data_IF_047708698269
#
_entry.id   IF_047708698269
#
_cell.length_a   1.000
_cell.length_b   1.000
_cell.length_c   1.000
_cell.angle_alpha   90.00
_cell.angle_beta   90.00
_cell.angle_gamma   90.00
#
_symmetry.space_group_name_H-M   'P 1'
#
loop_
_entity.id
_entity.type
_entity.pdbx_description
1 polymer ?
#
# COMPACT_ATOMS: atom_id res chain seq x y z
N UNK A 1 35.26 8.83 -1.01
CA UNK A 1 35.10 7.42 -1.20
C UNK A 1 35.57 6.33 -0.42
N UNK A 2 34.89 5.69 0.56
CA UNK A 2 35.53 4.88 1.75
C UNK A 2 35.99 3.75 0.69
N UNK A 3 38.14 4.03 0.91
CA UNK A 3 38.71 3.08 0.15
C UNK A 3 38.79 1.60 1.49
N UNK A 4 37.97 0.51 0.93
CA UNK A 4 37.80 -0.65 1.84
C UNK A 4 38.71 -1.49 1.61
N UNK A 5 39.81 -1.49 1.10
CA UNK A 5 40.72 -2.96 0.32
C UNK A 5 41.88 -2.32 1.33
N UNK A 6 42.02 -1.27 1.55
CA UNK A 6 43.36 -0.71 2.67
C UNK A 6 43.23 -0.42 3.86
N UNK A 7 42.27 -0.28 4.54
CA UNK A 7 41.98 0.24 5.48
C UNK A 7 41.55 -1.44 6.43
N UNK A 8 41.95 -1.22 7.55
CA UNK A 8 41.50 -1.98 8.72
C UNK A 8 40.05 -2.24 8.60
N UNK A 9 39.23 -3.40 9.48
CA UNK A 9 37.94 -3.64 9.57
C UNK A 9 37.51 -1.95 10.09
N UNK A 10 38.38 -2.07 11.64
CA UNK A 10 37.58 -0.64 12.58
C UNK A 10 37.98 0.81 11.81
N UNK A 11 38.63 0.83 11.09
CA UNK A 11 38.83 1.85 10.43
C UNK A 11 37.53 1.99 9.51
N UNK A 12 37.32 0.49 8.67
CA UNK A 12 36.19 0.85 7.42
C UNK A 12 34.81 1.00 8.43
N UNK A 13 34.38 0.50 9.11
CA UNK A 13 33.22 0.78 9.92
C UNK A 13 32.92 1.88 10.52
N UNK A 14 34.63 2.25 11.59
CA UNK A 14 34.15 3.99 11.64
C UNK A 14 33.85 4.51 10.83
N UNK A 15 34.40 4.60 9.56
CA UNK A 15 33.96 5.68 8.29
C UNK A 15 32.01 5.38 7.86
N UNK A 16 32.18 4.00 7.89
CA UNK A 16 30.80 4.09 7.49
C UNK A 16 29.60 4.52 8.56
N UNK A 17 29.77 4.42 9.69
CA UNK A 17 29.57 4.88 11.00
C UNK A 17 29.01 6.14 10.54
N UNK A 18 29.83 6.87 10.48
CA UNK A 18 29.85 8.47 10.12
C UNK A 18 28.47 9.11 9.12
N UNK A 19 28.19 7.98 8.73
CA UNK A 19 26.57 8.24 7.73
C UNK A 19 25.01 7.82 8.35
N UNK A 20 25.37 8.11 9.80
CA UNK A 20 24.35 6.82 10.45
C UNK A 20 23.59 8.37 10.65
N UNK A 21 23.79 9.56 10.47
CA UNK A 21 22.81 10.69 11.50
C UNK A 21 22.02 11.01 10.13
N UNK A 22 22.95 10.85 8.60
CA UNK A 22 22.45 10.84 7.27
C UNK A 22 22.22 9.62 6.13
N UNK A 23 21.79 8.55 6.47
CA UNK A 23 22.08 7.12 5.55
C UNK A 23 22.30 7.60 4.14
N UNK A 24 21.14 8.39 3.78
CA UNK A 24 20.82 8.57 2.11
C UNK A 24 22.04 9.01 1.57
N UNK A 25 23.26 9.93 1.87
CA UNK A 25 24.39 10.02 1.13
C UNK A 25 24.86 9.08 1.00
N UNK A 26 25.09 7.56 1.14
CA UNK A 26 25.94 7.12 0.73
C UNK A 26 24.83 5.90 -0.80
N UNK A 27 23.73 6.77 -1.05
CA UNK A 27 23.12 6.01 -1.83
C UNK A 27 23.65 5.88 -3.21
N UNK A 28 24.25 6.89 -3.68
CA UNK A 28 25.50 7.04 -4.69
C UNK A 28 26.88 6.30 -4.71
N UNK A 29 27.05 5.88 -3.61
CA UNK A 29 27.96 5.58 -3.82
C UNK A 29 28.25 3.87 -3.63
N UNK A 30 27.02 3.22 -3.06
CA UNK A 30 26.45 2.02 -2.35
C UNK A 30 26.83 1.14 -3.82
N UNK A 31 26.32 1.47 -4.95
CA UNK A 31 26.63 0.22 -5.91
C UNK A 31 28.24 0.37 -6.33
N UNK A 32 28.67 1.02 -6.00
CA UNK A 32 30.31 0.77 -6.22
C UNK A 32 30.77 0.03 -4.78
N UNK A 33 29.96 0.37 -3.40
CA UNK A 33 30.99 -0.28 -2.41
C UNK A 33 30.46 -1.65 -2.54
N UNK A 34 29.51 -2.00 -2.72
CA UNK A 34 28.87 -3.15 -3.23
C UNK A 34 29.48 -4.13 -3.81
N UNK A 35 29.83 -4.02 -4.95
CA UNK A 35 31.08 -4.37 -6.20
C UNK A 35 32.07 -4.38 -5.71
N UNK A 36 32.79 -3.70 -4.81
CA UNK A 36 33.96 -4.01 -4.35
C UNK A 36 34.13 -4.78 -3.35
N UNK A 37 33.80 -4.46 -2.12
CA UNK A 37 33.71 -5.83 -1.21
C UNK A 37 32.96 -7.06 -1.79
N UNK A 38 32.18 -7.72 -2.53
CA UNK A 38 31.87 -8.60 -3.10
C UNK A 38 33.05 -9.05 -4.03
N UNK A 39 33.27 -8.41 -4.96
CA UNK A 39 34.86 -9.19 -5.64
C UNK A 39 36.16 -9.30 -4.78
N UNK A 40 36.22 -8.89 -3.57
CA UNK A 40 37.23 -8.70 -2.73
C UNK A 40 36.62 -10.08 -1.33
N UNK A 41 36.27 -10.24 -1.14
CA UNK A 41 35.47 -11.48 -0.22
C UNK A 41 35.29 -12.12 -1.59
N UNK A 42 34.99 -12.28 -2.60
CA UNK A 42 35.16 -13.99 -3.71
C UNK A 42 36.42 -14.18 -3.75
N UNK A 43 37.49 -13.30 -3.88
CA UNK A 43 38.86 -13.21 -4.11
C UNK A 43 39.92 -13.47 -2.90
N UNK A 44 39.43 -13.16 -1.83
CA UNK A 44 40.30 -13.30 -0.42
C UNK A 44 39.37 -14.43 0.35
N UNK A 45 37.97 -14.45 0.41
CA UNK A 45 37.28 -15.24 1.35
C UNK A 45 37.53 -14.15 2.94
N UNK A 46 37.96 -12.99 2.71
CA UNK A 46 38.18 -12.22 4.22
C UNK A 46 36.99 -12.10 4.71
N UNK A 47 36.57 -12.53 6.32
CA UNK A 47 35.11 -12.03 6.77
C UNK A 47 34.88 -10.84 7.08
N UNK A 48 35.94 -9.82 7.41
CA UNK A 48 36.12 -8.75 7.34
C UNK A 48 35.18 -7.52 6.09
N UNK A 49 35.18 -8.35 5.06
CA UNK A 49 34.31 -7.63 3.68
C UNK A 49 32.55 -8.09 3.88
N UNK A 50 31.96 -8.82 4.40
CA UNK A 50 30.95 -9.18 5.31
C UNK A 50 30.64 -8.43 6.40
N UNK A 51 31.35 -8.20 7.30
CA UNK A 51 30.76 -7.12 7.96
C UNK A 51 30.85 -5.71 8.11
N UNK A 52 31.25 -5.29 6.95
CA UNK A 52 31.70 -3.78 6.57
C UNK A 52 30.31 -4.00 5.66
N UNK A 53 29.80 -5.09 4.98
CA UNK A 53 28.26 -5.16 3.99
C UNK A 53 27.22 -4.93 5.08
N UNK A 54 27.11 -6.02 6.37
CA UNK A 54 26.22 -5.90 7.14
C UNK A 54 25.94 -4.43 8.14
N UNK A 55 26.89 -4.12 8.00
CA UNK A 55 27.13 -2.44 8.60
C UNK A 55 26.27 -1.42 8.10
N UNK A 56 26.80 -1.69 6.66
CA UNK A 56 26.37 -1.03 5.85
C UNK A 56 24.47 -1.15 5.70
N UNK A 57 24.26 -2.73 5.39
CA UNK A 57 22.69 -3.19 6.13
C UNK A 57 21.98 -2.61 6.93
N UNK A 58 22.46 -2.31 8.18
CA UNK A 58 22.35 -1.87 9.22
C UNK A 58 22.18 -0.20 9.06
N UNK A 59 23.00 0.53 9.03
CA UNK A 59 23.00 2.06 8.37
C UNK A 59 21.44 2.41 7.43
N UNK A 60 21.70 2.09 6.34
CA UNK A 60 20.60 2.01 4.77
C UNK A 60 19.71 1.36 5.06
N UNK A 61 19.55 -0.04 5.48
CA UNK A 61 18.54 -0.96 5.42
C UNK A 61 18.91 -2.33 4.67
N UNK A 62 18.91 -3.17 4.84
CA UNK A 62 18.36 -4.50 4.02
C UNK A 62 18.48 -4.46 2.80
N UNK A 63 17.06 -3.62 2.74
CA UNK A 63 16.15 -4.11 1.15
C UNK A 63 16.99 -3.25 0.34
N UNK A 64 17.62 -1.86 0.49
CA UNK A 64 18.41 -1.02 -0.54
C UNK A 64 19.76 -1.94 -0.83
N UNK A 65 20.56 -2.25 -0.03
CA UNK A 65 21.74 -2.96 0.01
C UNK A 65 21.68 -4.37 -0.89
N UNK A 66 20.13 -5.12 -0.19
CA UNK A 66 20.51 -6.65 -1.26
C UNK A 66 20.27 -5.77 -3.43
N UNK A 67 19.36 -4.73 -2.94
CA UNK A 67 19.13 -4.71 -4.43
C UNK A 67 20.61 -4.54 -5.48
N UNK A 68 21.75 -4.04 -4.26
CA UNK A 68 22.62 -3.58 -5.20
C UNK A 68 23.80 -4.90 -5.66
N UNK A 69 23.42 -6.03 -4.69
CA UNK A 69 24.51 -6.96 -5.26
C UNK A 69 24.50 -7.54 -6.69
N UNK A 70 26.08 -7.78 -7.02
CA UNK A 70 26.03 -7.99 -8.75
C UNK A 70 24.92 -9.26 -8.89
N UNK A 71 24.14 -9.19 -9.94
CA UNK A 71 23.24 -10.33 -10.47
C UNK A 71 23.96 -11.42 -11.61
N UNK A 72 25.12 -11.64 -10.60
CA UNK A 72 26.09 -12.60 -11.20
C UNK A 72 25.84 -14.02 -11.22
N UNK A 73 24.93 -14.64 -12.50
CA UNK A 73 24.43 -15.28 -12.87
C UNK A 73 25.31 -16.86 -12.02
N UNK A 74 26.52 -16.78 -12.85
CA UNK A 74 27.64 -17.36 -12.51
C UNK A 74 28.27 -18.09 -11.48
N UNK A 75 28.22 -17.01 -10.49
CA UNK A 75 28.24 -17.64 -9.07
C UNK A 75 26.63 -18.43 -8.71
N UNK A 76 25.58 -18.29 -9.14
CA UNK A 76 24.88 -19.18 -8.59
C UNK A 76 24.89 -20.69 -9.56
N UNK A 77 25.20 -20.56 -11.05
CA UNK A 77 26.16 -21.61 -11.68
C UNK A 77 26.87 -22.14 -10.83
N UNK A 78 28.61 -21.58 -9.83
CA UNK A 78 29.34 -22.18 -9.18
C UNK A 78 28.70 -23.06 -8.21
N UNK A 79 27.62 -21.98 -7.08
CA UNK A 79 26.87 -22.45 -6.09
C UNK A 79 26.59 -23.69 -6.59
N UNK A 80 25.42 -23.48 -7.13
CA UNK A 80 24.74 -24.75 -7.52
C UNK A 80 25.88 -26.08 -8.36
N UNK A 81 26.95 -25.85 -9.34
CA UNK A 81 27.59 -26.57 -9.57
C UNK A 81 28.60 -26.50 -8.32
N UNK A 82 28.88 -26.47 -7.33
CA UNK A 82 29.60 -26.84 -6.13
C UNK A 82 28.54 -27.96 -5.58
N UNK A 83 27.38 -27.78 -5.04
CA UNK A 83 25.73 -28.32 -4.26
C UNK A 83 26.11 -29.68 -5.61
N UNK A 84 25.79 -29.37 -6.72
CA UNK A 84 25.76 -30.87 -7.68
C UNK A 84 27.02 -31.55 -7.71
N UNK A 85 28.15 -31.08 -7.55
CA UNK A 85 29.63 -32.05 -7.51
C UNK A 85 29.82 -32.31 -6.14
N UNK A 86 29.20 -31.56 -4.91
CA UNK A 86 29.20 -32.26 -3.81
C UNK A 86 28.41 -33.81 -3.57
N UNK A 87 29.00 -35.35 -3.67
CA UNK A 87 28.36 -35.82 -4.06
C UNK A 87 27.26 -36.30 -3.09
N UNK A 88 25.93 -36.91 -3.73
CA UNK A 88 24.78 -36.66 -3.59
C UNK A 88 24.10 -37.45 -2.29
N UNK A 89 24.78 -36.66 -0.93
CA UNK A 89 24.49 -36.91 0.34
C UNK A 89 24.99 -36.07 0.99
N UNK A 90 26.10 -35.44 1.04
CA UNK A 90 26.98 -34.39 2.26
C UNK A 90 26.13 -33.11 2.39
N UNK A 91 25.72 -32.70 1.34
CA UNK A 91 25.11 -31.13 2.22
C UNK A 91 24.29 -31.53 2.41
N UNK A 92 22.68 -32.33 2.36
CA UNK A 92 22.01 -32.32 3.12
C UNK A 92 22.18 -33.58 4.12
N UNK A 93 23.01 -34.74 4.50
CA UNK A 93 23.58 -35.04 5.52
C UNK A 93 24.85 -34.25 6.89
N UNK A 94 25.18 -33.22 5.86
CA UNK A 94 25.72 -32.03 6.54
C UNK A 94 24.94 -30.77 7.29
N UNK A 95 23.43 -31.06 6.82
CA UNK A 95 22.57 -30.90 8.13
C UNK A 95 22.95 -32.07 8.82
N UNK A 96 23.65 -31.76 9.90
CA UNK A 96 23.69 -32.57 11.05
C UNK A 96 22.16 -32.99 11.75
N UNK A 97 22.48 -34.06 12.20
CA UNK A 97 21.26 -34.77 12.75
C UNK A 97 20.74 -33.96 13.88
N UNK A 98 21.77 -32.63 14.25
CA UNK A 98 21.26 -31.71 15.62
C UNK A 98 21.17 -30.36 14.86
N UNK A 99 21.40 -29.93 13.45
CA UNK A 99 21.34 -28.83 12.57
C UNK A 99 20.18 -27.82 13.28
N UNK A 100 18.61 -28.44 13.33
CA UNK A 100 18.19 -27.75 13.67
C UNK A 100 17.97 -27.92 15.12
N UNK A 101 17.81 -28.24 16.05
CA UNK A 101 18.39 -28.19 17.35
C UNK A 101 20.10 -27.40 17.74
N UNK A 102 21.01 -27.02 17.13
CA UNK A 102 22.00 -26.45 17.24
C UNK A 102 21.53 -24.98 16.57
N UNK A 103 20.70 -24.63 15.56
CA UNK A 103 19.92 -23.65 15.53
C UNK A 103 18.90 -22.95 16.10
N UNK A 104 18.43 -24.31 16.90
CA UNK A 104 17.26 -23.88 17.50
C UNK A 104 18.32 -23.38 19.40
N UNK A 105 18.96 -24.06 19.74
CA UNK A 105 20.29 -23.78 20.91
C UNK A 105 20.89 -22.40 20.85
N UNK A 106 21.38 -21.78 19.56
CA UNK A 106 22.28 -20.64 19.42
C UNK A 106 20.93 -19.25 18.81
N UNK A 107 19.55 -19.65 18.77
CA UNK A 107 18.74 -18.64 18.96
C UNK A 107 18.33 -18.28 20.33
N UNK A 108 18.30 -19.19 21.28
CA UNK A 108 17.88 -19.50 22.50
C UNK A 108 19.25 -18.61 23.16
N UNK A 109 20.57 -19.04 23.01
CA UNK A 109 21.69 -17.90 23.49
C UNK A 109 21.48 -16.76 22.86
N UNK A 110 20.91 -16.18 21.94
CA UNK A 110 21.17 -14.53 21.74
C UNK A 110 19.36 -13.72 21.92
N UNK A 111 18.42 -15.18 22.31
CA UNK A 111 17.18 -14.20 23.49
C UNK A 111 17.61 -13.65 24.18
N UNK A 112 18.78 -13.67 25.15
CA UNK A 112 19.40 -13.16 25.91
C UNK A 112 20.20 -11.37 25.99
N UNK A 113 20.57 -11.55 24.44
CA UNK A 113 21.28 -10.05 24.20
C UNK A 113 19.77 -9.18 23.52
N UNK A 114 20.22 -7.99 23.83
CA UNK A 114 19.18 -6.81 23.72
C UNK A 114 19.49 -6.44 22.13
N UNK A 115 18.41 -5.65 21.81
CA UNK A 115 18.41 -5.28 20.62
C UNK A 115 18.25 -6.49 19.18
N UNK A 116 18.31 -5.68 17.77
CA UNK A 116 17.97 -6.55 16.76
C UNK A 116 18.18 -8.49 16.67
N UNK A 117 19.47 -8.43 17.54
CA UNK A 117 19.67 -10.14 17.42
C UNK A 117 18.56 -11.03 18.74
N UNK A 118 18.38 -10.26 19.51
CA UNK A 118 16.70 -10.73 20.19
C UNK A 118 16.03 -10.57 19.16
N UNK A 119 15.31 -9.53 18.38
CA UNK A 119 14.48 -9.51 17.35
C UNK A 119 14.09 -10.57 16.28
N UNK A 120 15.48 -10.62 16.16
CA UNK A 120 15.75 -11.51 14.80
C UNK A 120 15.38 -13.03 15.47
N UNK A 121 16.07 -13.38 16.73
CA UNK A 121 16.04 -14.95 17.17
C UNK A 121 14.55 -15.10 17.60
N UNK A 122 13.60 -13.87 18.06
CA UNK A 122 12.40 -14.05 18.66
C UNK A 122 11.91 -14.17 17.23
N UNK A 123 12.02 -14.06 16.25
CA UNK A 123 11.19 -14.50 14.79
C UNK A 123 11.37 -16.08 14.74
N UNK A 124 13.12 -16.41 14.58
CA UNK A 124 13.53 -17.44 14.13
C UNK A 124 12.62 -18.41 14.80
N UNK A 125 12.89 -18.06 16.17
CA UNK A 125 12.51 -19.33 17.27
C UNK A 125 10.62 -19.70 17.29
N UNK A 126 10.06 -18.78 17.32
CA UNK A 126 8.70 -18.96 16.48
C UNK A 126 8.52 -19.44 15.09
N UNK A 127 8.79 -19.18 14.62
CA UNK A 127 8.97 -20.07 13.21
C UNK A 127 9.71 -21.31 13.03
N UNK A 128 10.41 -21.65 14.32
CA UNK A 128 10.60 -23.49 14.15
C UNK A 128 9.74 -23.75 14.87
N UNK A 129 9.53 -23.35 16.23
CA UNK A 129 8.60 -23.87 16.78
C UNK A 129 7.04 -23.97 16.45
N UNK A 130 6.79 -23.16 14.97
CA UNK A 130 5.12 -23.26 14.63
C UNK A 130 5.70 -24.22 12.80
N UNK A 131 7.00 -24.68 12.64
CA UNK A 131 7.20 -25.31 11.70
C UNK A 131 6.58 -26.56 11.24
N UNK A 132 6.97 -27.75 12.43
CA UNK A 132 6.41 -28.87 12.73
C UNK A 132 5.63 -28.97 13.52
N UNK A 133 4.28 -28.63 13.26
CA UNK A 133 2.90 -29.54 14.11
C UNK A 133 3.64 -30.80 15.38
N UNK A 134 3.55 -30.25 16.30
CA UNK A 134 3.80 -31.94 17.80
C UNK A 134 5.80 -31.85 18.22
N UNK A 135 6.48 -30.45 18.06
CA UNK A 135 7.68 -30.71 18.47
C UNK A 135 7.16 -30.32 19.96
N UNK A 136 6.40 -30.95 20.77
CA UNK A 136 6.15 -30.66 22.18
C UNK A 136 7.32 -30.62 23.14
N UNK A 137 8.65 -31.09 22.31
CA UNK A 137 10.50 -30.91 22.98
C UNK A 137 10.74 -29.70 23.31
N UNK A 138 10.56 -29.29 22.01
CA UNK A 138 11.20 -27.76 21.79
C UNK A 138 10.26 -27.05 22.55
N UNK A 139 9.31 -27.16 22.53
CA UNK A 139 8.07 -25.88 22.96
C UNK A 139 8.47 -26.48 25.01
N UNK A 140 8.64 -27.74 25.29
CA UNK A 140 8.63 -27.64 26.82
C UNK A 140 10.14 -27.31 27.01
N UNK A 141 10.81 -27.52 26.19
CA UNK A 141 12.66 -26.58 26.27
C UNK A 141 12.53 -25.23 26.14
N UNK A 142 11.83 -24.52 25.82
CA UNK A 142 11.46 -23.03 25.44
C UNK A 142 10.55 -22.57 26.56
N UNK A 143 9.80 -23.06 26.90
CA UNK A 143 9.01 -22.81 28.43
C UNK A 143 9.75 -23.40 29.86
N UNK A 144 10.85 -24.04 29.80
CA UNK A 144 11.71 -23.94 30.78
C UNK A 144 13.11 -22.89 30.63
N UNK A 145 13.56 -22.69 28.99
CA UNK A 145 14.26 -21.69 29.25
C UNK A 145 13.77 -20.13 29.76
N UNK A 146 12.52 -19.90 29.25
CA UNK A 146 11.86 -18.70 29.66
C UNK A 146 12.00 -18.74 31.19
N UNK A 147 11.79 -19.45 32.44
CA UNK A 147 11.78 -19.27 33.57
C UNK A 147 13.05 -19.03 34.14
N UNK A 148 14.17 -18.62 33.55
CA UNK A 148 15.68 -18.61 34.28
C UNK A 148 16.30 -17.75 34.34
N UNK A 149 15.78 -16.51 33.33
CA UNK A 149 16.13 -15.51 33.87
C UNK A 149 15.36 -14.10 33.37
N UNK A 150 15.30 -12.63 33.57
CA UNK A 150 14.50 -11.65 33.62
C UNK A 150 14.57 -11.18 31.70
N UNK A 151 16.02 -11.21 31.03
CA UNK A 151 16.41 -10.70 29.83
C UNK A 151 16.02 -12.29 29.08
N UNK A 152 16.12 -13.68 29.37
CA UNK A 152 15.25 -14.30 28.99
C UNK A 152 13.68 -14.38 28.99
N UNK A 153 13.14 -13.81 29.83
CA UNK A 153 11.59 -13.73 29.88
C UNK A 153 10.98 -12.60 28.59
N UNK A 154 11.80 -11.08 28.67
CA UNK A 154 11.80 -10.34 27.66
C UNK A 154 11.63 -10.89 26.09
N UNK A 155 12.94 -11.50 25.80
CA UNK A 155 12.72 -12.40 24.33
C UNK A 155 12.07 -13.60 24.23
N UNK A 156 11.62 -14.15 25.22
CA UNK A 156 10.53 -15.03 25.37
C UNK A 156 9.47 -14.66 25.25
N UNK A 157 8.84 -13.34 25.42
CA UNK A 157 7.74 -12.82 25.68
C UNK A 157 7.38 -12.53 24.09
N UNK A 158 8.75 -11.97 22.82
CA UNK A 158 8.30 -11.95 21.98
C UNK A 158 8.58 -13.07 20.81
N UNK A 159 8.92 -13.87 21.14
CA UNK A 159 8.90 -15.38 21.14
C UNK A 159 7.53 -15.75 20.52
N UNK A 160 7.17 -15.43 22.19
CA UNK A 160 5.54 -16.15 22.17
C UNK A 160 4.47 -14.73 21.81
N UNK A 161 4.67 -13.78 21.61
CA UNK A 161 4.35 -13.14 20.44
C UNK A 161 4.18 -13.40 19.42
N UNK A 162 5.05 -14.30 18.67
CA UNK A 162 5.68 -14.24 17.39
C UNK A 162 4.71 -15.92 16.92
N UNK A 163 4.06 -16.90 18.24
CA UNK A 163 4.08 -17.91 18.18
C UNK A 163 2.71 -17.95 18.12
N UNK A 164 2.03 -16.69 19.41
CA UNK A 164 0.57 -16.15 19.30
C UNK A 164 -0.11 -15.67 17.96
N UNK A 165 0.63 -14.87 17.57
CA UNK A 165 0.64 -14.53 16.09
C UNK A 165 -0.10 -16.03 15.04
N UNK A 166 0.77 -16.96 15.38
CA UNK A 166 1.31 -18.42 14.40
C UNK A 166 0.05 -19.82 14.48
N UNK A 167 0.27 -19.45 16.06
CA UNK A 167 -0.60 -20.00 16.92
C UNK A 167 -2.50 -20.22 16.91
N UNK A 168 -2.39 -18.95 16.88
CA UNK A 168 -3.69 -18.35 17.01
C UNK A 168 -4.25 -18.82 15.07
N UNK A 169 -3.34 -19.33 14.40
CA UNK A 169 -3.47 -19.87 13.42
C UNK A 169 -3.48 -21.86 12.93
N UNK A 170 -3.32 -21.95 14.23
CA UNK A 170 -3.63 -23.42 14.49
C UNK A 170 -5.43 -23.35 15.18
N UNK A 171 -6.54 -22.92 14.59
CA UNK A 171 -7.64 -23.39 15.57
C UNK A 171 -7.49 -25.02 15.77
N UNK A 172 -7.56 -25.17 16.90
CA UNK A 172 -7.77 -26.42 17.51
C UNK A 172 -9.36 -26.16 17.03
N UNK A 173 -9.60 -27.58 16.41
CA UNK A 173 -10.77 -27.48 15.63
C UNK A 173 -12.15 -26.93 16.93
N UNK A 174 -12.48 -25.32 16.49
CA UNK A 174 -14.01 -24.99 17.45
C UNK A 174 -14.81 -26.37 17.25
N UNK A 175 -15.29 -27.20 17.52
CA UNK A 175 -16.31 -27.97 17.31
C UNK A 175 -17.95 -27.09 17.79
N UNK A 176 -17.95 -25.78 17.21
CA UNK A 176 -18.07 -24.81 17.31
C UNK A 176 -19.69 -24.98 16.44
N UNK A 177 -20.80 -25.25 17.31
CA UNK A 177 -22.21 -24.97 16.74
C UNK A 177 -22.23 -23.89 15.98
N UNK A 178 -23.03 -23.16 15.37
CA UNK A 178 -23.03 -21.95 14.20
C UNK A 178 -22.92 -21.09 15.39
N UNK A 179 -23.85 -20.78 16.49
CA UNK A 179 -23.68 -19.97 16.93
C UNK A 179 -22.38 -19.74 17.79
N UNK A 180 -21.41 -20.48 18.05
CA UNK A 180 -19.76 -20.34 18.58
C UNK A 180 -19.35 -19.35 17.15
N UNK A 181 -19.27 -20.11 16.36
CA UNK A 181 -19.14 -19.22 14.50
C UNK A 181 -19.32 -17.45 14.30
N UNK A 182 -20.55 -17.34 15.14
CA UNK A 182 -21.34 -16.10 15.14
C UNK A 182 -20.74 -15.09 16.03
N UNK A 183 -20.71 -15.83 17.32
CA UNK A 183 -19.71 -15.18 18.35
C UNK A 183 -18.31 -14.89 17.61
N UNK A 184 -17.81 -15.43 17.44
CA UNK A 184 -16.33 -15.03 16.59
C UNK A 184 -16.28 -14.26 15.26
N UNK A 185 -17.15 -14.11 15.38
CA UNK A 185 -17.83 -13.26 14.15
C UNK A 185 -17.36 -11.42 14.94
N UNK A 186 -17.91 -11.23 15.72
CA UNK A 186 -17.52 -9.90 17.16
C UNK A 186 -16.21 -9.78 17.51
N UNK A 187 -14.96 -10.86 16.83
CA UNK A 187 -14.35 -10.95 17.59
C UNK A 187 -12.77 -9.82 16.66
N UNK A 188 -11.93 -10.24 16.79
CA UNK A 188 -10.91 -9.83 15.86
C UNK A 188 -10.87 -10.53 14.53
N UNK A 189 -9.92 -9.46 13.67
CA UNK A 189 -10.27 -9.83 12.12
C UNK A 189 -9.86 -10.99 11.91
N UNK A 190 -8.98 -12.05 12.22
CA UNK A 190 -8.06 -12.81 12.40
C UNK A 190 -9.34 -14.25 12.77
N UNK A 191 -10.16 -14.17 13.84
CA UNK A 191 -11.16 -14.88 14.28
C UNK A 191 -11.72 -14.51 13.36
N UNK A 192 -12.54 -13.45 12.98
CA UNK A 192 -13.32 -13.41 11.72
C UNK A 192 -13.24 -14.44 10.48
N UNK A 193 -11.75 -13.85 10.17
CA UNK A 193 -11.41 -15.00 8.69
C UNK A 193 -11.62 -16.25 8.63
N UNK A 194 -10.99 -16.77 10.36
CA UNK A 194 -11.01 -17.82 10.40
C UNK A 194 -12.76 -18.28 10.49
N UNK A 195 -13.67 -18.14 11.38
CA UNK A 195 -15.03 -18.20 11.50
C UNK A 195 -15.88 -18.10 10.17
N UNK A 196 -15.48 -17.17 9.39
CA UNK A 196 -15.84 -17.48 7.76
C UNK A 196 -15.62 -18.49 6.69
N UNK A 197 -14.12 -19.02 7.16
CA UNK A 197 -13.48 -20.14 6.50
C UNK A 197 -14.26 -21.59 7.04
N UNK A 198 -15.08 -21.31 8.09
CA UNK A 198 -15.28 -22.78 8.65
C UNK A 198 -17.12 -22.97 8.66
N UNK A 199 -17.74 -21.49 8.65
CA UNK A 199 -19.23 -21.48 8.61
C UNK A 199 -19.60 -21.86 7.22
N UNK A 200 -20.90 -22.56 7.60
CA UNK A 200 -22.00 -22.75 6.16
C UNK A 200 -22.43 -22.13 5.94
N UNK A 201 -23.21 -20.99 6.73
CA UNK A 201 -24.17 -19.98 6.63
C UNK A 201 -23.91 -18.83 5.38
N UNK A 202 -24.64 -18.64 4.72
CA UNK A 202 -24.50 -17.99 3.34
C UNK A 202 -24.70 -16.52 4.53
N UNK A 203 -25.35 -16.45 5.01
CA UNK A 203 -25.34 -14.99 5.81
C UNK A 203 -23.70 -14.46 6.41
N UNK A 204 -23.65 -15.15 6.86
CA UNK A 204 -21.91 -15.08 7.48
C UNK A 204 -20.96 -14.80 6.57
N UNK A 205 -20.99 -15.60 5.61
CA UNK A 205 -20.07 -15.75 4.27
C UNK A 205 -20.13 -14.41 3.49
N UNK A 206 -21.59 -13.68 3.32
CA UNK A 206 -22.02 -12.47 3.03
C UNK A 206 -21.48 -11.08 3.92
N UNK A 207 -21.36 -10.90 5.24
CA UNK A 207 -21.05 -10.35 5.96
C UNK A 207 -19.62 -10.78 5.99
N UNK A 208 -18.96 -11.77 6.18
CA UNK A 208 -17.31 -11.70 5.64
C UNK A 208 -17.01 -10.84 3.82
N UNK A 209 -17.92 -11.23 3.31
CA UNK A 209 -17.62 -10.48 1.89
C UNK A 209 -17.47 -8.58 1.86
N UNK A 210 -18.37 -8.50 3.08
CA UNK A 210 -18.36 -6.84 3.21
C UNK A 210 -17.54 -6.49 4.25
N UNK A 211 -16.80 -7.20 4.79
CA UNK A 211 -15.55 -6.68 5.91
C UNK A 211 -14.96 -5.86 5.41
N UNK A 212 -15.19 -4.61 5.54
CA UNK A 212 -13.68 -3.44 5.11
C UNK A 212 -13.29 -2.94 6.38
N UNK A 213 -13.09 -3.55 7.18
CA UNK A 213 -12.16 -3.02 8.33
C UNK A 213 -10.95 -2.65 8.11
N UNK A 214 -10.66 -1.31 9.13
CA UNK A 214 -8.93 -0.55 8.85
C UNK A 214 -8.94 -0.78 10.26
N UNK A 215 -7.34 -1.17 10.81
CA UNK A 215 -6.79 -0.85 11.90
C UNK A 215 -5.12 -0.40 11.69
N UNK A 216 -4.57 -0.80 12.72
CA UNK A 216 -3.28 -0.12 12.62
C UNK A 216 -2.12 -0.58 11.74
N UNK A 217 -2.57 -2.10 11.25
CA UNK A 217 -2.15 -2.67 10.43
C UNK A 217 -2.30 -2.74 9.08
N UNK A 218 -3.69 -1.81 8.84
CA UNK A 218 -3.94 -1.45 7.24
C UNK A 218 -5.35 -2.61 6.99
N UNK A 219 -5.79 -2.39 6.01
CA UNK A 219 -7.17 -3.19 6.08
C UNK A 219 -7.16 -4.83 5.72
N UNK A 220 -6.93 -5.18 7.66
CA UNK A 220 -7.26 -6.47 8.09
C UNK A 220 -8.55 -7.42 7.12
N UNK A 221 -9.80 -6.33 6.95
CA UNK A 221 -11.13 -6.88 6.10
C UNK A 221 -10.41 -7.63 5.00
N UNK A 222 -9.51 -7.52 4.74
CA UNK A 222 -9.18 -8.03 2.95
C UNK A 222 -8.84 -9.07 3.37
N UNK A 223 -7.94 -10.12 4.65
CA UNK A 223 -7.89 -11.33 5.41
C UNK A 223 -9.78 -11.93 5.14
N UNK A 224 -10.68 -11.59 5.87
CA UNK A 224 -11.60 -12.11 6.11
C UNK A 224 -12.59 -12.26 4.76
N UNK A 225 -12.24 -10.79 3.77
CA UNK A 225 -12.76 -11.18 2.46
C UNK A 225 -12.25 -12.30 1.65
N UNK A 226 -11.19 -12.43 1.97
CA UNK A 226 -10.20 -13.34 1.27
C UNK A 226 -11.57 -15.38 1.59
N UNK A 227 -11.30 -15.11 3.34
CA UNK A 227 -11.31 -16.51 3.78
C UNK A 227 -13.06 -16.49 2.74
N UNK A 228 -13.72 -15.80 2.43
CA UNK A 228 -15.17 -15.59 2.53
C UNK A 228 -15.49 -15.92 0.90
N UNK A 229 -14.39 -15.47 -0.01
CA UNK A 229 -14.13 -16.23 -1.41
C UNK A 229 -13.89 -17.19 -1.56
N UNK A 230 -12.95 -17.63 -0.88
CA UNK A 230 -12.91 -19.49 -0.80
C UNK A 230 -13.63 -20.02 -0.48
N UNK A 231 -14.74 -19.86 0.43
CA UNK A 231 -15.65 -20.78 0.97
C UNK A 231 -16.76 -20.70 0.14
N UNK A 232 -17.15 -19.20 -0.76
CA UNK A 232 -17.40 -19.26 -1.96
C UNK A 232 -17.24 -20.74 -2.75
N UNK A 233 -16.06 -20.32 -2.89
CA UNK A 233 -15.98 -21.03 -4.12
C UNK A 233 -15.61 -22.72 -3.81
N UNK A 234 -15.69 -23.44 -2.26
CA UNK A 234 -15.35 -24.28 -1.82
C UNK A 234 -16.71 -24.79 -1.93
N UNK A 235 -17.81 -24.06 -0.99
CA UNK A 235 -19.40 -24.67 -1.02
C UNK A 235 -20.41 -24.29 -2.06
N UNK A 236 -19.06 -23.98 -3.50
CA UNK A 236 -20.19 -23.51 -4.34
C UNK A 236 -21.30 -22.65 -4.75
N UNK A 237 -21.57 -21.51 -3.75
CA UNK A 237 -22.98 -20.84 -3.38
C UNK A 237 -22.47 -19.54 -4.13
N UNK A 238 -24.02 -19.62 -5.00
CA UNK A 238 -23.80 -18.61 -5.77
C UNK A 238 -25.41 -17.95 -6.02
N UNK A 239 -25.60 -16.68 -4.77
CA UNK A 239 -26.85 -15.91 -4.80
C UNK A 239 -26.73 -14.73 -5.64
N UNK A 240 -27.40 -13.94 -6.21
CA UNK A 240 -27.23 -12.35 -6.95
C UNK A 240 -26.27 -11.15 -6.13
N UNK A 241 -26.58 -11.67 -4.67
CA UNK A 241 -25.78 -10.89 -3.83
C UNK A 241 -24.46 -11.61 -3.41
N UNK A 242 -24.28 -12.73 -2.95
CA UNK A 242 -22.84 -12.76 -3.30
C UNK A 242 -21.75 -12.64 -4.57
N UNK A 243 -22.71 -12.92 -5.63
CA UNK A 243 -21.88 -12.62 -7.27
C UNK A 243 -22.03 -11.09 -7.15
N UNK A 244 -22.70 -10.33 -6.53
CA UNK A 244 -22.58 -8.81 -7.03
C UNK A 244 -21.32 -8.74 -5.62
N UNK A 245 -20.99 -9.24 -4.53
CA UNK A 245 -20.19 -8.65 -3.98
C UNK A 245 -18.52 -9.70 -4.43
N UNK A 246 -18.89 -10.36 -5.20
CA UNK A 246 -17.53 -10.67 -5.74
C UNK A 246 -17.13 -10.07 -6.68
N UNK A 247 -18.05 -9.47 -7.75
CA UNK A 247 -17.41 -8.82 -8.87
C UNK A 247 -17.16 -7.42 -8.14
N UNK A 248 -17.90 -6.77 -6.54
CA UNK A 248 -17.74 -5.83 -6.36
C UNK A 248 -15.98 -6.06 -6.17
N UNK A 249 -15.37 -6.65 -5.26
CA UNK A 249 -14.30 -6.96 -4.87
C UNK A 249 -13.21 -7.14 -6.38
N UNK A 250 -13.55 -8.09 -7.07
CA UNK A 250 -12.64 -8.06 -8.52
C UNK A 250 -12.25 -6.77 -9.27
N UNK A 251 -13.55 -5.71 -8.81
CA UNK A 251 -13.16 -4.88 -9.14
C UNK A 251 -12.30 -3.69 -8.39
N UNK A 252 -12.10 -4.30 -6.95
CA UNK A 252 -10.74 -3.47 -6.43
C UNK A 252 -9.89 -3.46 -6.74
N UNK A 253 -8.51 -1.91 -6.03
CA UNK A 253 -7.34 -2.12 -6.74
C UNK A 253 -6.54 -3.29 -5.88
N UNK A 254 -6.64 -3.84 -4.93
CA UNK A 254 -5.65 -4.85 -4.17
C UNK A 254 -5.73 -6.40 -4.43
N UNK A 255 -4.48 -6.51 -5.43
CA UNK A 255 -3.93 -7.64 -6.64
C UNK A 255 -4.99 -9.23 -5.47
N UNK A 256 -4.21 -9.49 -4.06
CA UNK A 256 -4.16 -10.52 -3.92
C UNK A 256 -6.05 -10.84 -3.61
N UNK A 257 -6.86 -10.41 -2.79
CA UNK A 257 -8.21 -10.69 -2.79
C UNK A 257 -9.17 -10.51 -4.27
N UNK A 258 -7.88 -9.58 -5.03
CA UNK A 258 -9.09 -9.71 -6.59
C UNK A 258 -8.54 -10.61 -7.52
N UNK A 259 -7.70 -11.32 -7.48
CA UNK A 259 -6.78 -12.83 -8.09
C UNK A 259 -7.83 -14.21 -7.41
N UNK A 260 -8.18 -13.58 -6.32
CA UNK A 260 -9.62 -15.04 -5.53
C UNK A 260 -10.71 -14.71 -6.38
N UNK A 261 -11.27 -13.30 -6.38
CA UNK A 261 -12.53 -12.74 -6.65
C UNK A 261 -12.41 -13.35 -8.14
N UNK A 262 -11.39 -12.94 -9.01
CA UNK A 262 -11.25 -13.54 -10.39
C UNK A 262 -11.85 -15.13 -10.74
N UNK A 263 -10.99 -15.99 -9.61
CA UNK A 263 -11.06 -17.31 -9.36
C UNK A 263 -12.48 -17.74 -8.94
N UNK A 264 -13.73 -17.56 -8.19
CA UNK A 264 -14.41 -17.45 -8.06
C UNK A 264 -15.43 -16.96 -9.14
N UNK A 265 -15.48 -15.98 -9.99
CA UNK A 265 -16.05 -16.07 -11.24
C UNK A 265 -15.78 -16.95 -12.30
N UNK A 266 -14.51 -17.33 -12.37
CA UNK A 266 -14.49 -17.88 -13.20
C UNK A 266 -15.47 -19.87 -12.96
N UNK A 267 -15.39 -19.86 -11.63
CA UNK A 267 -16.06 -20.68 -10.95
C UNK A 267 -18.04 -20.53 -11.60
N UNK A 268 -17.86 -19.20 -11.12
CA UNK A 268 -19.25 -19.01 -11.74
C UNK A 268 -19.93 -18.93 -13.26
N UNK A 269 -18.35 -19.32 -13.98
CA UNK A 269 -18.76 -19.44 -15.23
C UNK A 269 -18.68 -17.91 -16.14
N UNK A 270 -17.99 -17.15 -15.54
CA UNK A 270 -18.00 -16.34 -16.16
C UNK A 270 -15.78 -16.53 -16.87
N UNK A 271 -15.92 -15.40 -18.21
CA UNK A 271 -14.80 -15.74 -18.84
C UNK A 271 -13.60 -14.29 -18.48
N UNK A 272 -13.27 -14.93 -17.37
CA UNK A 272 -12.39 -13.62 -16.88
C UNK A 272 -11.06 -14.13 -16.24
N UNK A 273 -9.99 -14.02 -17.19
CA UNK A 273 -8.48 -13.95 -17.37
C UNK A 273 -7.70 -12.44 -16.76
N UNK A 274 -8.34 -11.59 -17.09
CA UNK A 274 -7.25 -10.06 -16.89
C UNK A 274 -8.51 -9.55 -16.61
N UNK A 275 -7.76 -8.22 -15.68
CA UNK A 275 -8.75 -7.03 -15.63
C UNK A 275 -10.02 -6.48 -16.58
N UNK A 276 -9.40 -6.67 -17.31
CA UNK A 276 -10.34 -6.19 -19.06
C UNK A 276 -11.51 -7.00 -18.76
N UNK A 277 -11.68 -8.10 -18.73
CA UNK A 277 -12.10 -9.02 -18.98
C UNK A 277 -13.63 -9.04 -18.04
N UNK A 278 -13.61 -7.76 -16.79
CA UNK A 278 -14.21 -7.46 -16.31
C UNK A 278 -15.34 -6.66 -16.63
N UNK A 279 -15.30 -6.02 -18.12
CA UNK A 279 -15.54 -5.12 -18.70
C UNK A 279 -17.15 -5.47 -19.06
N UNK A 280 -16.70 -6.92 -19.82
CA UNK A 280 -18.13 -7.78 -19.82
C UNK A 280 -18.59 -8.70 -19.42
N UNK A 281 -18.61 -7.68 -17.84
CA UNK A 281 -19.91 -8.35 -17.09
C UNK A 281 -21.52 -7.88 -17.80
N UNK A 282 -22.03 -8.82 -16.64
CA UNK A 282 -23.67 -8.58 -17.18
C UNK A 282 -24.26 -7.26 -16.35
N UNK A 283 -25.06 -6.69 -17.17
CA UNK A 283 -25.88 -5.49 -17.59
C UNK A 283 -25.80 -5.02 -15.73
N UNK A 284 -26.84 -6.12 -14.94
CA UNK A 284 -26.89 -5.48 -13.75
C UNK A 284 -25.81 -5.68 -12.38
N UNK A 285 -24.46 -6.08 -13.04
CA UNK A 285 -22.93 -5.56 -12.50
C UNK A 285 -22.57 -4.50 -12.91
N UNK A 286 -23.10 -3.71 -13.68
CA UNK A 286 -22.35 -2.54 -14.93
C UNK A 286 -21.88 -1.22 -13.76
N UNK A 287 -23.09 -1.12 -12.68
CA UNK A 287 -23.26 -0.27 -11.42
C UNK A 287 -21.68 -0.27 -10.55
N UNK A 288 -21.59 -1.32 -10.24
CA UNK A 288 -21.21 -1.99 -9.04
C UNK A 288 -19.80 -1.62 -9.68
N UNK A 289 -19.59 -2.34 -11.16
CA UNK A 289 -18.26 -2.22 -11.69
C UNK A 289 -17.73 -1.06 -11.90
N UNK A 290 -18.16 0.22 -12.57
CA UNK A 290 -17.83 1.36 -12.94
C UNK A 290 -17.97 1.98 -11.58
N UNK A 291 -18.43 1.78 -10.33
CA UNK A 291 -17.87 2.52 -8.81
C UNK A 291 -16.26 1.72 -8.35
N UNK A 292 -16.14 0.40 -8.67
CA UNK A 292 -14.95 -0.46 -8.07
C UNK A 292 -13.58 0.21 -9.23
N UNK A 293 -14.29 0.73 -10.18
CA UNK A 293 -13.32 1.37 -11.66
C UNK A 293 -13.06 2.58 -10.95
N UNK A 294 -13.60 3.52 -10.68
CA UNK A 294 -13.92 4.85 -10.51
C UNK A 294 -13.30 5.05 -8.76
N UNK A 295 -13.06 4.31 -8.25
CA UNK A 295 -12.19 3.76 -6.73
C UNK A 295 -10.76 3.67 -7.00
N UNK A 296 -10.74 2.49 -7.98
CA UNK A 296 -9.43 2.30 -8.24
C UNK A 296 -8.63 3.26 -9.09
N UNK A 297 -9.34 4.21 -10.24
CA UNK A 297 -8.71 5.00 -10.68
C UNK A 297 -8.29 6.51 -10.09
N UNK A 298 -9.22 6.73 -9.51
CA UNK A 298 -9.52 7.83 -8.77
C UNK A 298 -8.59 7.84 -7.43
N UNK A 299 -8.34 6.39 -6.47
CA UNK A 299 -7.86 6.17 -5.49
C UNK A 299 -5.85 6.84 -5.78
N UNK A 300 -5.27 7.52 -5.10
CA UNK A 300 -4.30 8.27 -5.08
C UNK A 300 -3.27 7.32 -3.93
N UNK A 301 -3.67 6.20 -3.01
CA UNK A 301 -3.23 5.74 -2.20
C UNK A 301 -2.69 3.94 -3.04
N UNK A 302 -3.21 3.41 -4.14
CA UNK A 302 -2.70 2.41 -5.17
C UNK A 302 -1.75 2.21 -5.84
N UNK A 303 -1.41 1.04 -5.76
CA UNK A 303 0.39 1.46 -6.58
C UNK A 303 0.67 1.90 -7.97
N UNK A 304 1.14 2.66 -8.54
CA UNK A 304 1.00 3.63 -9.84
C UNK A 304 1.06 2.46 -10.75
N UNK A 305 1.87 1.44 -10.72
CA UNK A 305 1.97 0.10 -11.58
C UNK A 305 0.19 -0.06 -11.27
N UNK A 306 -0.32 -1.04 -10.96
CA UNK A 306 -1.74 -0.93 -10.92
C UNK A 306 -2.20 -0.12 -11.03
N UNK A 307 -2.55 1.31 -10.98
CA UNK A 307 -3.08 2.34 -11.38
C UNK A 307 -2.78 2.37 -12.78
N UNK A 308 -1.87 2.57 -13.08
CA UNK A 308 -1.44 2.51 -14.80
C UNK A 308 -1.99 1.32 -15.61
N UNK A 309 -1.65 -0.15 -15.38
CA UNK A 309 -1.90 -1.20 -15.75
C UNK A 309 -3.44 -1.42 -15.72
N UNK A 310 -4.35 -0.85 -14.98
CA UNK A 310 -5.68 -0.94 -15.03
C UNK A 310 -5.78 0.02 -15.71
N UNK A 311 -5.65 1.43 -15.68
CA UNK A 311 -6.42 2.41 -16.57
C UNK A 311 -5.81 2.13 -17.72
N UNK A 312 -4.48 1.87 -18.25
CA UNK A 312 -4.00 1.76 -19.61
C UNK A 312 -5.13 0.71 -20.67
N UNK A 313 -5.14 -0.77 -19.79
CA UNK A 313 -5.95 -1.82 -19.90
C UNK A 313 -6.89 -1.48 -20.59
N UNK A 314 -7.65 -0.65 -19.39
CA UNK A 314 -9.34 -0.65 -19.74
C UNK A 314 -9.14 0.22 -20.61
N UNK A 315 -8.63 1.40 -20.92
CA UNK A 315 -8.51 2.51 -21.49
C UNK A 315 -8.34 2.31 -22.92
N UNK A 316 -7.21 1.42 -23.44
CA UNK A 316 -6.64 1.70 -24.77
C UNK A 316 -7.32 0.72 -25.23
N UNK A 317 -8.07 -0.81 -24.96
CA UNK A 317 -8.26 -2.01 -25.80
C UNK A 317 -9.41 -2.09 -25.37
N UNK A 318 -10.61 -1.32 -24.42
CA UNK A 318 -11.87 -1.57 -24.39
C UNK A 318 -12.81 -0.81 -24.11
N UNK A 319 -12.33 0.62 -24.24
CA UNK A 319 -13.18 1.81 -23.95
C UNK A 319 -14.35 1.74 -24.81
N UNK A 320 -13.88 1.76 -26.26
CA UNK A 320 -14.22 1.49 -27.68
C UNK A 320 -15.49 0.66 -27.50
N UNK A 321 -15.04 -0.54 -27.18
CA UNK A 321 -15.86 -1.86 -26.94
C UNK A 321 -17.24 -1.75 -25.60
N UNK A 322 -17.22 -1.05 -24.82
CA UNK A 322 -17.54 -0.62 -23.69
C UNK A 322 -18.40 0.56 -23.05
N UNK A 323 -19.54 0.80 -24.18
CA UNK A 323 -20.00 2.11 -24.68
C UNK A 323 -21.33 2.32 -23.03
N UNK A 324 -21.42 1.12 -22.10
CA UNK A 324 -22.37 1.31 -20.78
C UNK A 324 -21.17 1.62 -19.86
N UNK A 325 -19.64 2.19 -19.79
CA UNK A 325 -19.07 2.26 -18.64
C UNK A 325 -19.35 3.75 -18.77
N UNK A 326 -19.32 4.65 -19.62
CA UNK A 326 -19.40 6.42 -19.48
C UNK A 326 -20.61 6.74 -18.89
N UNK A 327 -21.89 6.49 -19.41
CA UNK A 327 -22.98 6.36 -18.27
C UNK A 327 -23.00 5.94 -16.89
N UNK A 328 -22.57 4.80 -17.04
CA UNK A 328 -22.59 3.96 -15.55
C UNK A 328 -21.77 5.60 -14.65
N UNK A 329 -20.77 5.82 -14.93
CA UNK A 329 -19.56 6.15 -14.36
C UNK A 329 -20.18 7.90 -13.94
N UNK A 330 -20.71 8.27 -15.24
CA UNK A 330 -21.97 9.62 -14.72
C UNK A 330 -22.60 9.17 -14.07
N UNK A 331 -23.80 8.41 -13.61
CA UNK A 331 -24.75 8.16 -13.14
C UNK A 331 -24.00 7.90 -11.59
N UNK A 332 -23.07 7.35 -11.23
CA UNK A 332 -22.50 7.79 -10.15
C UNK A 332 -23.27 8.77 -9.04
N UNK A 333 -23.63 9.75 -9.65
CA UNK A 333 -24.03 11.06 -8.75
C UNK A 333 -25.09 10.82 -7.35
N UNK A 334 -24.90 10.11 -6.74
CA UNK A 334 -25.18 10.01 -5.51
C UNK A 334 -25.30 9.35 -4.34
N UNK A 335 -23.82 8.84 -4.19
CA UNK A 335 -23.47 8.01 -2.99
C UNK A 335 -22.28 8.12 -2.45
N UNK A 336 -22.38 9.20 -1.12
CA UNK A 336 -21.27 8.89 -0.56
C UNK A 336 -20.02 9.63 -0.72
N UNK A 337 -19.72 11.26 -0.12
CA UNK A 337 -18.73 11.88 -0.25
C UNK A 337 -17.66 11.15 -0.80
N UNK A 338 -17.23 10.52 0.23
CA UNK A 338 -15.47 9.68 -0.32
C UNK A 338 -15.45 9.27 -1.79
N UNK A 339 -16.66 9.09 -2.36
CA UNK A 339 -16.36 8.81 -4.25
C UNK A 339 -16.47 9.85 -5.04
N UNK A 340 -16.60 11.45 -4.03
CA UNK A 340 -16.15 12.36 -5.18
C UNK A 340 -15.14 12.65 -5.47
N UNK A 341 -14.13 12.72 -4.60
CA UNK A 341 -12.21 13.06 -5.00
C UNK A 341 -12.11 12.05 -6.33
N UNK A 342 -12.37 10.28 -6.09
CA UNK A 342 -12.25 9.37 -6.62
C UNK A 342 -12.78 9.83 -8.06
N UNK A 343 -13.84 9.85 -8.32
CA UNK A 343 -14.96 10.70 -9.13
C UNK A 343 -13.98 11.52 -10.37
N UNK A 344 -13.65 12.54 -9.62
CA UNK A 344 -12.99 13.64 -10.13
C UNK A 344 -11.77 13.32 -10.29
N UNK A 345 -11.02 12.42 -9.88
CA UNK A 345 -9.41 12.59 -10.36
C UNK A 345 -9.99 11.50 -11.17
N UNK A 346 -10.32 10.50 -11.26
CA UNK A 346 -11.20 9.34 -12.56
C UNK A 346 -12.00 10.11 -13.71
N UNK A 347 -12.33 10.94 -13.87
CA UNK A 347 -12.81 11.94 -14.93
C UNK A 347 -11.61 12.69 -15.67
N UNK A 348 -11.19 13.39 -14.75
CA UNK A 348 -9.63 14.02 -14.73
C UNK A 348 -8.71 13.44 -15.87
N UNK A 349 -8.44 12.25 -15.51
CA UNK A 349 -7.53 11.06 -15.86
C UNK A 349 -8.55 10.54 -17.39
N UNK A 350 -9.54 9.98 -17.45
CA UNK A 350 -10.13 9.87 -18.88
C UNK A 350 -10.24 11.27 -19.84
N UNK A 351 -10.04 12.23 -19.20
CA UNK A 351 -10.12 13.57 -20.39
C UNK A 351 -8.44 13.94 -20.91
N UNK A 352 -7.83 13.96 -20.06
CA UNK A 352 -6.05 13.69 -20.23
C UNK A 352 -5.78 12.37 -21.56
N UNK A 353 -6.25 11.30 -21.44
CA UNK A 353 -5.80 10.58 -22.49
C UNK A 353 -7.33 10.44 -23.66
N UNK A 354 -7.64 11.82 -23.89
CA UNK A 354 -8.59 12.35 -25.07
C UNK A 354 -10.13 11.26 -24.94
N UNK A 355 -10.35 10.68 -24.04
CA UNK A 355 -11.95 11.02 -24.15
C UNK A 355 -12.72 12.01 -24.00
N UNK A 356 -13.42 11.81 -25.05
CA UNK A 356 -14.86 12.57 -25.19
C UNK A 356 -15.91 12.19 -24.53
N UNK A 357 -16.28 12.94 -23.80
CA UNK A 357 -17.50 12.94 -22.85
C UNK A 357 -18.76 13.66 -23.55
N UNK A 358 -19.84 13.16 -23.54
CA UNK A 358 -20.97 13.95 -24.84
C UNK A 358 -21.39 14.17 -23.28
N UNK A 359 -21.71 14.55 -22.77
CA UNK A 359 -22.38 15.28 -21.70
C UNK A 359 -21.24 15.62 -20.64
N UNK A 360 -22.10 17.36 -20.41
CA UNK A 360 -21.34 18.25 -19.41
C UNK A 360 -22.07 17.90 -17.83
N UNK A 361 -23.01 16.81 -17.72
CA UNK A 361 -22.90 16.69 -16.51
C UNK A 361 -22.16 15.86 -15.97
N UNK A 362 -21.30 14.93 -16.04
CA UNK A 362 -20.31 14.76 -15.30
C UNK A 362 -19.44 15.56 -14.46
N UNK A 363 -18.87 16.76 -15.60
CA UNK A 363 -18.26 17.78 -14.39
C UNK A 363 -18.86 18.54 -13.76
N UNK A 364 -20.01 18.87 -14.42
CA UNK A 364 -21.08 19.45 -13.45
C UNK A 364 -21.26 18.65 -12.02
N UNK A 365 -21.00 17.46 -11.97
CA UNK A 365 -21.47 16.76 -11.12
C UNK A 365 -20.31 16.49 -9.76
N UNK A 366 -19.13 16.54 -10.75
CA UNK A 366 -17.36 16.12 -10.34
C UNK A 366 -17.17 17.96 -9.76
N UNK A 367 -17.74 18.86 -10.28
CA UNK A 367 -17.58 20.40 -9.56
C UNK A 367 -18.87 20.59 -8.55
N UNK A 368 -19.88 20.16 -8.69
CA UNK A 368 -20.60 20.72 -7.67
C UNK A 368 -20.79 20.24 -6.22
N UNK A 369 -19.72 18.56 -6.27
CA UNK A 369 -19.39 18.20 -5.27
C UNK A 369 -18.12 18.88 -4.74
N UNK A 370 -17.18 19.30 -5.80
CA UNK A 370 -15.89 19.64 -5.12
C UNK A 370 -15.96 20.87 -4.32
N UNK A 371 -16.78 21.88 -4.57
CA UNK A 371 -17.50 22.46 -4.05
C UNK A 371 -18.08 22.74 -2.51
N UNK A 372 -18.54 21.70 -2.27
CA UNK A 372 -19.05 20.83 -0.96
C UNK A 372 -17.99 20.49 -0.48
N UNK A 373 -16.88 19.99 -0.84
CA UNK A 373 -15.86 18.83 -0.04
C UNK A 373 -14.78 19.62 0.43
N UNK A 374 -14.19 20.87 0.04
CA UNK A 374 -13.21 21.74 0.54
C UNK A 374 -12.16 21.40 -0.30
N UNK A 375 -12.20 20.78 -1.56
CA UNK A 375 -10.99 20.03 -1.78
C UNK A 375 -10.38 21.24 -2.80
N UNK A 376 -8.43 20.18 -2.20
CA UNK A 376 -7.28 20.76 -2.69
C UNK A 376 -7.11 21.28 -4.10
N UNK A 377 -6.62 22.39 -4.03
CA UNK A 377 -6.68 23.37 -5.12
C UNK A 377 -6.26 22.95 -6.29
N UNK A 378 -5.13 21.76 -6.86
CA UNK A 378 -5.10 21.64 -7.99
C UNK A 378 -5.72 20.30 -8.46
N UNK A 379 -7.02 19.98 -7.71
CA UNK A 379 -7.99 19.34 -8.42
C UNK A 379 -9.20 19.99 -8.45
N UNK A 380 -9.82 21.31 -8.09
CA UNK A 380 -11.01 22.70 -8.58
C UNK A 380 -10.04 23.04 -9.57
N UNK A 381 -8.66 23.35 -10.21
CA UNK A 381 -7.81 23.57 -11.19
C UNK A 381 -8.26 22.67 -12.40
N UNK A 382 -7.96 21.42 -12.67
CA UNK A 382 -8.23 20.67 -13.34
C UNK A 382 -9.71 20.17 -13.30
N UNK A 383 -10.59 20.38 -12.63
CA UNK A 383 -12.37 20.74 -12.77
C UNK A 383 -12.04 21.84 -13.90
N UNK A 384 -11.99 23.42 -13.29
CA UNK A 384 -11.74 24.20 -14.82
C UNK A 384 -10.72 24.23 -15.59
N UNK A 385 -10.25 23.41 -15.90
CA UNK A 385 -9.32 23.16 -17.18
C UNK A 385 -10.26 22.29 -18.17
N UNK A 386 -10.88 21.28 -17.58
CA UNK A 386 -11.89 20.52 -18.07
C UNK A 386 -13.08 21.40 -18.70
N UNK A 387 -13.46 22.26 -17.45
CA UNK A 387 -14.80 22.81 -17.70
C UNK A 387 -14.73 24.02 -19.01
N UNK A 388 -13.07 24.11 -19.30
CA UNK A 388 -12.96 25.32 -20.38
C UNK A 388 -12.61 24.41 -21.61
N UNK A 389 -12.02 23.34 -21.57
CA UNK A 389 -12.37 22.39 -22.52
C UNK A 389 -13.64 22.04 -23.61
N UNK A 390 -14.70 21.75 -22.78
CA UNK A 390 -16.20 21.66 -23.44
C UNK A 390 -16.72 22.69 -23.23
N UNK A 391 -16.27 23.74 -23.46
CA UNK A 391 -17.48 25.46 -23.90
C UNK A 391 -17.89 25.31 -25.13
N UNK A 392 -18.98 24.95 -25.03
CA UNK A 392 -20.34 25.85 -25.93
C UNK A 392 -21.67 25.63 -24.82
N UNK A 393 -21.43 24.91 -23.62
CA UNK A 393 -22.86 24.50 -22.86
C UNK A 393 -22.50 25.43 -22.03
N UNK A 394 -24.17 26.19 -22.08
CA UNK A 394 -24.97 27.11 -20.75
C UNK A 394 -24.40 26.31 -19.49
N UNK A 395 -24.84 25.47 -18.94
CA UNK A 395 -24.51 24.49 -17.41
C UNK A 395 -22.82 24.82 -17.23
N UNK A 396 -22.17 24.72 -17.82
CA UNK A 396 -20.56 25.00 -17.52
C UNK A 396 -20.38 26.36 -17.47
N UNK A 397 -20.88 27.34 -18.28
CA UNK A 397 -21.16 28.85 -18.26
C UNK A 397 -21.64 29.29 -16.65
N UNK A 398 -22.64 28.44 -16.22
CA UNK A 398 -23.23 28.70 -14.94
C UNK A 398 -22.37 28.60 -14.45
N UNK A 399 -21.84 27.65 -14.21
CA UNK A 399 -21.39 27.09 -12.84
C UNK A 399 -19.42 27.94 -12.74
N UNK A 400 -18.85 28.50 -14.07
CA UNK A 400 -17.65 29.32 -13.75
C UNK A 400 -18.38 30.27 -13.51
N UNK A 401 -19.35 31.14 -13.62
CA UNK A 401 -20.04 31.90 -13.05
C UNK A 401 -20.55 31.96 -11.42
N UNK A 402 -20.53 30.90 -10.79
CA UNK A 402 -20.70 30.47 -9.28
C UNK A 402 -19.26 30.34 -8.86
N UNK A 403 -18.15 29.98 -9.70
CA UNK A 403 -16.99 30.18 -9.31
C UNK A 403 -16.19 31.68 -8.93
N UNK A 404 -16.61 32.41 -10.11
CA UNK A 404 -16.27 33.82 -9.88
C UNK A 404 -16.63 34.84 -9.02
N UNK A 405 -17.69 34.24 -8.22
CA UNK A 405 -18.06 34.65 -6.94
C UNK A 405 -17.56 34.14 -5.58
N UNK A 406 -17.05 32.78 -5.79
CA UNK A 406 -16.35 32.48 -4.82
C UNK A 406 -15.23 33.22 -4.01
N UNK A 407 -15.54 32.96 -2.26
CA UNK A 407 -14.46 33.40 -1.38
C UNK A 407 -12.84 33.04 -1.60
N UNK A 408 -12.92 32.45 -1.93
CA UNK A 408 -11.07 31.71 -2.48
C UNK A 408 -10.89 32.68 -3.75
N UNK A 409 -9.96 33.66 -3.48
CA UNK A 409 -9.13 34.15 -4.80
C UNK A 409 -8.39 33.47 -5.86
N UNK A 410 -7.75 32.09 -5.80
CA UNK A 410 -7.23 32.12 -6.78
C UNK A 410 -8.38 31.18 -7.90
N UNK A 411 -9.45 30.75 -6.85
CA UNK A 411 -10.50 29.80 -7.68
C UNK A 411 -11.37 31.15 -8.66
N UNK A 412 -11.33 32.07 -7.63
CA UNK A 412 -12.09 32.84 -8.68
C UNK A 412 -11.52 33.77 -9.53
N UNK A 413 -10.67 33.96 -9.77
CA UNK A 413 -8.97 34.53 -10.97
C UNK A 413 -9.53 32.84 -11.67
N UNK A 414 -8.94 32.15 -11.61
CA UNK A 414 -9.20 31.12 -13.05
C UNK A 414 -10.43 31.10 -13.11
N UNK A 415 -11.32 30.97 -12.30
CA UNK A 415 -13.23 31.13 -13.26
C UNK A 415 -13.37 32.07 -14.24
N UNK A 416 -12.97 33.28 -13.81
CA UNK A 416 -12.39 34.50 -14.27
C UNK A 416 -12.03 34.87 -16.07
N UNK A 417 -10.72 33.91 -16.21
CA UNK A 417 -10.01 33.72 -16.85
C UNK A 417 -10.54 32.90 -17.82
N UNK A 418 -10.98 31.24 -17.16
CA UNK A 418 -12.54 30.67 -17.95
C UNK A 418 -13.42 31.02 -18.77
N UNK A 419 -13.95 32.02 -18.19
CA UNK A 419 -15.13 32.86 -18.80
C UNK A 419 -14.73 33.49 -19.50
N UNK A 420 -13.72 34.47 -19.77
CA UNK A 420 -13.33 35.31 -20.46
C UNK A 420 -12.95 34.94 -21.89
N UNK A 421 -11.76 33.55 -21.55
CA UNK A 421 -11.48 32.89 -22.93
C UNK A 421 -12.82 31.85 -23.52
N UNK A 422 -13.75 32.02 -22.70
CA UNK A 422 -15.09 31.84 -23.48
C UNK A 422 -15.96 32.80 -23.97
N UNK A 423 -15.44 33.80 -24.60
CA UNK A 423 -15.89 35.26 -24.57
C UNK A 423 -17.22 35.87 -23.59
N UNK A 424 -17.07 35.30 -22.58
CA UNK A 424 -18.64 35.41 -21.60
C UNK A 424 -18.00 36.21 -20.68
N UNK A 425 -16.81 36.64 -20.24
CA UNK A 425 -16.37 38.03 -19.66
C UNK A 425 -15.45 39.18 -19.75
N UNK A 426 -15.82 39.84 -19.29
CA UNK A 426 -14.81 41.20 -19.68
C UNK A 426 -13.88 41.42 -19.13
N UNK A 427 -12.87 42.05 -19.68
CA UNK A 427 -11.78 42.97 -18.81
C UNK A 427 -11.93 43.22 -17.72
N UNK A 428 -13.40 43.88 -17.31
CA UNK A 428 -13.49 44.22 -15.98
C UNK A 428 -13.56 43.07 -14.76
N UNK A 429 -14.18 42.12 -15.31
CA UNK A 429 -14.20 40.91 -14.52
C UNK A 429 -12.84 40.53 -14.10
N UNK A 430 -11.99 40.19 -15.18
CA UNK A 430 -10.44 39.88 -15.14
C UNK A 430 -9.89 40.75 -13.80
N UNK A 431 -9.68 41.77 -14.22
CA UNK A 431 -8.79 43.01 -13.17
C UNK A 431 -9.90 43.15 -11.81
N UNK A 432 -10.93 43.00 -11.82
CA UNK A 432 -11.49 42.75 -9.88
C UNK A 432 -11.52 41.92 -9.42
N UNK A 433 -11.04 40.36 -10.09
CA UNK A 433 -10.57 39.20 -9.69
C UNK A 433 -8.94 39.62 -9.18
N UNK A 434 -8.03 40.07 -9.61
CA UNK A 434 -6.53 40.41 -9.68
C UNK A 434 -6.30 41.49 -8.42
N UNK A 435 -7.21 42.49 -8.36
CA UNK A 435 -7.67 43.18 -7.24
C UNK A 435 -8.03 42.64 -5.52
N UNK A 436 -8.48 41.76 -6.12
CA UNK A 436 -8.81 40.98 -4.23
C UNK A 436 -7.91 40.01 -4.41
N UNK A 437 -6.96 39.52 -5.65
CA UNK A 437 -5.64 39.02 -4.73
C UNK A 437 -4.80 39.64 -4.58
N UNK A 438 -4.41 40.80 -4.82
CA UNK A 438 -3.48 41.70 -4.45
C UNK A 438 -3.64 42.09 -3.04
N UNK A 439 -4.90 42.51 -2.43
CA UNK A 439 -5.51 42.74 -1.51
C UNK A 439 -5.25 41.60 -0.07
N UNK A 440 -5.46 40.77 -0.96
CA UNK A 440 -5.56 39.61 0.31
C UNK A 440 -3.84 39.50 0.82
N UNK A 441 -2.67 39.34 0.04
CA UNK A 441 -1.68 39.24 0.33
C UNK A 441 -0.78 40.55 0.63
N UNK A 442 -1.71 41.19 0.33
CA UNK A 442 -0.79 42.54 1.30
C UNK A 442 -1.16 42.27 2.97
N UNK A 443 -2.88 42.13 3.24
CA UNK A 443 -3.47 41.62 4.40
C UNK A 443 -1.94 40.93 4.74
N UNK A 444 -1.91 39.38 4.42
CA UNK A 444 -1.02 38.47 4.66
C UNK A 444 0.46 38.37 5.19
N UNK A 445 0.91 39.84 4.16
CA UNK A 445 2.11 40.11 4.53
C UNK A 445 2.35 41.08 5.70
N UNK A 446 1.08 41.84 6.13
CA UNK A 446 1.23 42.97 7.20
C UNK A 446 0.95 42.37 8.64
N UNK A 447 0.51 41.20 8.12
CA UNK A 447 0.12 40.12 10.10
C UNK A 447 1.99 39.59 10.15
N UNK A 448 2.34 39.30 8.88
CA UNK A 448 3.41 38.68 9.08
C UNK A 448 4.69 39.75 9.73
N UNK A 449 4.89 41.13 9.41
CA UNK A 449 5.47 42.06 9.68
C UNK A 449 5.06 42.14 10.85
N UNK A 450 3.58 42.68 11.20
CA UNK A 450 3.15 42.89 12.76
C UNK A 450 4.28 41.98 13.96
N UNK A 451 4.33 40.09 13.69
CA UNK A 451 4.55 39.65 14.38
C UNK A 451 6.25 39.67 14.49
N UNK A 452 7.05 39.95 13.61
CA UNK A 452 8.76 40.47 13.50
C UNK A 452 8.92 41.58 14.46
N UNK A 453 8.18 42.77 14.45
CA UNK A 453 8.44 43.90 15.33
C UNK A 453 8.36 43.22 17.03
N UNK A 454 7.71 42.64 17.65
CA UNK A 454 7.49 42.23 18.94
C UNK A 454 8.87 41.88 19.76
N UNK A 455 9.77 41.52 18.99
CA UNK A 455 10.89 40.80 19.63
C UNK A 455 12.19 42.29 19.74
N UNK A 456 11.91 42.54 20.19
CA UNK A 456 13.41 44.11 20.68
C UNK A 456 13.41 45.04 21.36
N UNK A 457 13.30 44.60 22.75
CA UNK A 457 13.81 45.22 23.65
C UNK A 457 13.66 44.75 24.75
N UNK A 458 15.21 44.63 25.22
CA UNK A 458 15.87 44.21 26.45
C UNK A 458 16.88 45.21 25.99
N UNK A 459 16.62 46.44 27.64
CA UNK A 459 17.16 47.65 28.11
C UNK A 459 18.77 46.56 29.20
N UNK A 460 20.11 47.44 29.01
CA UNK A 460 20.73 46.89 30.13
C UNK A 460 21.59 48.33 30.30
N UNK A 461 21.43 49.25 31.31
CA UNK A 461 21.50 50.35 31.59
C UNK A 461 23.73 49.81 32.29
N UNK A 462 24.38 50.96 31.49
CA UNK A 462 25.61 51.27 32.59
C UNK A 462 25.77 51.89 33.74
N UNK A 463 25.76 51.65 35.07
CA UNK A 463 25.98 52.41 36.02
C UNK A 463 26.50 51.13 37.53
#
# INVERSE_FOLDING_TARGET
MIDFVNLDLESCIKSVNEFQSTPNLLDKDIPHYINTLTSEYSTTNDSKYLHIIYTLCKIRGFKIISQQFPTNTETLVKIFTDLQNTSHSDWQKSIQPNLESEIYNYALQFLETSGIQRDACSVLLGRLLTRKLGNEVLIAQFCQYFKSSSARFIGGLQTLSVLINRVQFIPEAIPGSDLELQNAFELDPESRAFAVSQINNHEYILKGLKDYTIDIRGDIGSIVRTAALLRVQELQIRTPEIETQVWKIASESRTKTRIVAFQVLRHFNYDINEYADLLKCPPFIRPVLARGIVSCLGSNKSNSNTIKETFNTILLNYFSDSPWLIPEILNIERINLGTTRELISTVQKLVIYGLDFPSLKPLAIAFNLSLRTNLPEPILQSCIDILQYYVPHVNAIKGLKRLANCANVYIKQRACEALFECGMADNAMIDQSYSSSLEVSLKSNAKTSSNVSKSGTLGGSLG
#
